data_IF_268254988475
#
_entry.id   IF_268254988475
#
_cell.length_a   1.000
_cell.length_b   1.000
_cell.length_c   1.000
_cell.angle_alpha   90.00
_cell.angle_beta   90.00
_cell.angle_gamma   90.00
#
_symmetry.space_group_name_H-M   'P 1'
#
loop_
_entity.id
_entity.type
_entity.pdbx_description
1 polymer ?
#
# COMPACT_ATOMS: atom_id res chain seq x y z
N UNK A 1 -31.02 7.68 -28.63
CA UNK A 1 -30.72 6.36 -28.05
C UNK A 1 -29.07 6.51 -27.47
N UNK A 2 -29.28 7.44 -26.38
CA UNK A 2 -27.97 8.07 -25.59
C UNK A 2 -27.13 6.50 -25.24
N UNK A 3 -25.78 6.54 -26.30
CA UNK A 3 -24.71 5.18 -25.13
C UNK A 3 -24.42 6.10 -24.03
N UNK A 4 -24.60 5.01 -22.35
CA UNK A 4 -23.95 5.30 -21.68
C UNK A 4 -22.50 5.28 -21.79
N UNK A 5 -22.04 6.38 -21.16
CA UNK A 5 -20.55 6.48 -21.05
C UNK A 5 -20.28 5.07 -19.63
N UNK A 6 -20.24 4.54 -19.95
CA UNK A 6 -18.94 3.18 -19.04
C UNK A 6 -17.65 4.58 -18.15
N UNK A 7 -17.86 4.82 -17.38
CA UNK A 7 -16.68 5.52 -16.89
C UNK A 7 -15.81 4.61 -16.04
N UNK A 8 -14.92 3.92 -17.38
CA UNK A 8 -14.11 2.88 -16.60
C UNK A 8 -13.19 3.66 -15.30
N UNK A 9 -14.07 3.05 -14.40
CA UNK A 9 -13.38 3.24 -13.06
C UNK A 9 -11.88 2.32 -12.84
N UNK A 10 -11.14 3.51 -12.26
CA UNK A 10 -9.68 3.57 -11.67
C UNK A 10 -9.81 1.90 -11.21
N UNK A 11 -10.66 2.06 -10.28
CA UNK A 11 -10.30 0.38 -9.05
C UNK A 11 -11.00 -0.81 -9.89
N UNK A 12 -11.83 -0.96 -10.76
CA UNK A 12 -12.77 -1.77 -11.15
C UNK A 12 -11.64 -2.49 -12.59
N UNK A 13 -10.76 -1.29 -12.96
CA UNK A 13 -9.75 -1.53 -13.96
C UNK A 13 -8.63 -2.21 -13.13
N UNK A 14 -7.91 -1.53 -11.96
CA UNK A 14 -6.48 -1.77 -10.73
C UNK A 14 -7.34 -3.49 -10.16
N UNK A 15 -8.45 -3.49 -9.86
CA UNK A 15 -8.91 -4.67 -9.93
C UNK A 15 -8.95 -5.90 -10.54
N UNK A 16 -9.23 -5.65 -11.87
CA UNK A 16 -9.19 -6.16 -12.96
C UNK A 16 -8.02 -6.77 -13.32
N UNK A 17 -6.72 -5.83 -12.87
CA UNK A 17 -5.72 -6.20 -13.42
C UNK A 17 -4.80 -7.06 -12.85
N UNK A 18 -5.18 -6.88 -11.10
CA UNK A 18 -4.77 -7.45 -9.97
C UNK A 18 -5.52 -8.81 -10.30
N UNK A 19 -6.87 -9.40 -10.31
CA UNK A 19 -7.14 -10.59 -10.67
C UNK A 19 -6.87 -11.63 -11.45
N UNK A 20 -6.62 -10.78 -13.06
CA UNK A 20 -5.98 -11.51 -14.05
C UNK A 20 -4.71 -11.87 -13.58
N UNK A 21 -4.16 -11.06 -13.01
CA UNK A 21 -2.30 -11.21 -12.41
C UNK A 21 -2.73 -12.75 -11.51
N UNK A 22 -3.34 -12.06 -10.64
CA UNK A 22 -3.45 -13.36 -9.80
C UNK A 22 -3.52 -14.54 -10.66
N UNK A 23 -4.99 -14.79 -11.19
CA UNK A 23 -4.93 -15.72 -11.68
C UNK A 23 -4.34 -16.58 -12.91
N UNK A 24 -3.34 -15.55 -13.29
CA UNK A 24 -2.46 -15.83 -14.73
C UNK A 24 -0.85 -16.50 -13.48
N UNK A 25 -0.69 -16.16 -12.38
CA UNK A 25 0.09 -16.53 -11.69
C UNK A 25 1.41 -15.54 -11.61
N UNK A 26 1.53 -14.29 -13.09
CA UNK A 26 2.47 -13.48 -13.03
C UNK A 26 2.12 -11.99 -13.44
N UNK A 27 2.85 -11.15 -13.46
CA UNK A 27 2.15 -9.80 -13.31
C UNK A 27 2.46 -9.63 -14.96
N UNK A 28 2.01 -8.46 -15.15
CA UNK A 28 1.95 -8.23 -17.20
C UNK A 28 2.86 -6.92 -17.06
N UNK A 29 4.19 -7.01 -17.28
CA UNK A 29 4.47 -5.94 -17.47
C UNK A 29 5.88 -5.39 -18.76
N UNK A 30 5.22 -6.67 -19.65
CA UNK A 30 5.70 -6.11 -20.97
C UNK A 30 4.83 -6.91 -21.91
N UNK A 31 4.73 -6.40 -23.45
CA UNK A 31 4.67 -7.08 -24.54
C UNK A 31 4.66 -8.96 -24.37
N UNK A 32 5.85 -9.35 -23.53
CA UNK A 32 5.86 -10.76 -23.96
C UNK A 32 4.80 -11.35 -22.99
N UNK A 33 4.55 -10.84 -21.38
CA UNK A 33 3.48 -11.34 -21.12
C UNK A 33 1.84 -10.77 -21.61
N UNK A 34 2.19 -9.80 -22.16
CA UNK A 34 0.66 -9.70 -22.81
C UNK A 34 -0.09 -10.78 -24.23
N UNK A 35 1.60 -11.30 -24.66
CA UNK A 35 1.51 -12.11 -25.57
C UNK A 35 1.18 -13.77 -24.91
N UNK A 36 1.45 -13.83 -24.06
CA UNK A 36 1.30 -15.19 -23.32
C UNK A 36 -0.42 -15.06 -22.73
N UNK A 37 -0.83 -14.11 -22.40
CA UNK A 37 -2.34 -14.29 -21.78
C UNK A 37 -3.17 -14.04 -23.00
N UNK A 38 -2.99 -13.44 -24.13
CA UNK A 38 -3.74 -13.41 -25.20
C UNK A 38 -4.06 -14.42 -25.97
N UNK A 39 -2.54 -15.34 -26.02
CA UNK A 39 -2.72 -16.57 -26.55
C UNK A 39 -3.36 -17.22 -25.27
N UNK A 40 -3.22 -17.75 -24.63
CA UNK A 40 -3.98 -18.09 -22.77
C UNK A 40 -5.83 -17.97 -23.26
N UNK A 41 -6.15 -16.90 -23.87
CA UNK A 41 -7.27 -16.47 -23.93
C UNK A 41 -8.09 -17.51 -24.83
N UNK A 42 -7.15 -16.86 -26.27
CA UNK A 42 -7.68 -17.61 -27.18
C UNK A 42 -7.48 -19.47 -27.20
N UNK A 43 -6.66 -19.83 -26.63
CA UNK A 43 -6.50 -21.36 -26.45
C UNK A 43 -7.68 -21.55 -25.53
N UNK A 44 -8.20 -21.09 -24.47
CA UNK A 44 -8.98 -21.69 -23.84
C UNK A 44 -10.52 -20.69 -24.33
N UNK A 45 -10.60 -20.35 -25.70
CA UNK A 45 -11.90 -19.82 -26.05
C UNK A 45 -13.02 -18.90 -25.74
N UNK A 46 -12.32 -17.73 -24.78
CA UNK A 46 -12.67 -16.57 -23.97
C UNK A 46 -12.80 -15.36 -25.18
N UNK A 47 -11.87 -16.09 -26.01
CA UNK A 47 -11.68 -14.76 -27.22
C UNK A 47 -10.65 -14.83 -27.75
N UNK A 48 -10.29 -13.70 -28.88
CA UNK A 48 -8.86 -12.79 -28.86
C UNK A 48 -9.03 -11.38 -28.83
N UNK A 49 -8.04 -11.33 -27.92
CA UNK A 49 -7.91 -10.04 -27.48
C UNK A 49 -5.98 -9.18 -28.39
N UNK A 50 -5.90 -8.77 -29.15
CA UNK A 50 -4.50 -8.35 -29.98
C UNK A 50 -3.62 -8.28 -28.65
N UNK A 51 -2.03 -8.47 -28.89
CA UNK A 51 -1.07 -8.12 -27.73
C UNK A 51 -1.59 -6.46 -27.44
N UNK A 52 -1.11 -5.60 -28.64
CA UNK A 52 -0.99 -4.20 -28.67
C UNK A 52 -2.42 -3.44 -27.74
N UNK A 53 -3.34 -4.03 -27.92
CA UNK A 53 -4.61 -3.94 -27.07
C UNK A 53 -4.28 -4.19 -25.32
N UNK A 54 -3.44 -5.28 -25.36
CA UNK A 54 -3.62 -5.87 -23.60
C UNK A 54 -2.34 -4.62 -23.59
N UNK A 55 -1.53 -4.78 -23.49
CA UNK A 55 -0.27 -3.81 -24.01
C UNK A 55 -0.34 -2.26 -23.57
N UNK A 56 -1.55 -1.77 -23.98
CA UNK A 56 -2.17 -0.11 -23.98
C UNK A 56 -2.94 -0.60 -22.21
N UNK A 57 -3.99 -1.69 -22.13
CA UNK A 57 -4.45 -1.86 -21.17
C UNK A 57 -3.58 -2.27 -19.92
N UNK A 58 -2.64 -2.64 -19.74
CA UNK A 58 -2.21 -3.32 -18.53
C UNK A 58 -0.79 -2.00 -18.56
N UNK A 59 0.36 -2.27 -19.47
CA UNK A 59 1.40 -1.96 -19.06
C UNK A 59 1.48 -0.18 -19.23
N UNK A 60 0.94 0.57 -20.68
CA UNK A 60 0.73 1.83 -20.95
C UNK A 60 -0.41 2.41 -21.24
N UNK A 61 -1.42 2.56 -20.25
CA UNK A 61 -2.38 2.81 -20.18
C UNK A 61 -2.50 4.35 -20.09
N UNK A 62 -2.66 4.78 -21.01
CA UNK A 62 -2.75 6.56 -21.06
C UNK A 62 -4.81 7.03 -20.93
N UNK A 63 -5.56 6.34 -20.56
CA UNK A 63 -6.72 6.81 -20.09
C UNK A 63 -7.55 6.49 -21.31
N UNK A 64 -6.90 5.55 -22.42
CA UNK A 64 -8.61 5.68 -23.43
C UNK A 64 -9.01 4.16 -22.90
N UNK A 65 -10.18 4.46 -23.34
CA UNK A 65 -11.88 3.69 -23.12
C UNK A 65 -11.31 2.50 -23.96
N UNK A 66 -11.12 1.45 -22.96
CA UNK A 66 -11.04 -0.05 -23.64
C UNK A 66 -12.22 -0.21 -24.81
N UNK A 67 -12.49 -1.37 -25.20
CA UNK A 67 -13.59 -1.80 -25.95
C UNK A 67 -14.45 -2.80 -24.74
N UNK A 68 -15.62 -2.64 -25.05
CA UNK A 68 -16.55 -3.15 -23.97
C UNK A 68 -16.17 -4.60 -24.50
N UNK A 69 -16.30 -5.22 -25.28
CA UNK A 69 -15.51 -6.42 -25.66
C UNK A 69 -14.00 -7.37 -25.19
N UNK A 70 -13.45 -6.71 -25.15
CA UNK A 70 -12.03 -6.61 -24.54
C UNK A 70 -12.69 -6.48 -23.13
N UNK A 71 -13.34 -6.21 -22.49
CA UNK A 71 -13.15 -5.97 -20.60
C UNK A 71 -14.11 -7.20 -20.15
N UNK A 72 -15.31 -7.90 -21.42
CA UNK A 72 -16.10 -8.92 -20.88
C UNK A 72 -14.80 -9.86 -21.43
N UNK A 73 -14.28 -10.16 -22.15
CA UNK A 73 -13.85 -11.41 -22.28
C UNK A 73 -12.48 -11.59 -21.29
N UNK A 74 -12.06 -10.39 -20.71
CA UNK A 74 -11.26 -10.66 -19.65
C UNK A 74 -12.01 -10.52 -17.99
N UNK A 75 -12.83 -10.46 -18.26
CA UNK A 75 -14.04 -10.85 -16.97
C UNK A 75 -14.47 -12.29 -16.66
N UNK A 76 -14.81 -13.18 -18.04
CA UNK A 76 -14.99 -13.93 -18.44
C UNK A 76 -13.63 -15.02 -18.16
N UNK A 77 -13.00 -14.30 -18.83
CA UNK A 77 -11.54 -15.48 -18.03
C UNK A 77 -11.47 -14.89 -16.04
N UNK A 78 -11.67 -14.12 -15.52
CA UNK A 78 -12.46 -14.61 -14.59
C UNK A 78 -13.28 -15.02 -13.57
N UNK A 79 -13.69 -16.11 -14.23
CA UNK A 79 -14.94 -16.58 -14.05
C UNK A 79 -16.23 -15.67 -13.66
N UNK A 80 -16.59 -14.48 -14.07
CA UNK A 80 -17.28 -13.64 -14.05
C UNK A 80 -18.39 -13.35 -15.67
N UNK A 81 -19.75 -13.06 -15.39
CA UNK A 81 -20.70 -13.16 -16.68
C UNK A 81 -20.32 -12.62 -17.73
N UNK A 82 -19.93 -11.50 -17.40
CA UNK A 82 -19.49 -10.30 -17.97
C UNK A 82 -18.97 -9.24 -17.54
N UNK A 83 -18.38 -7.91 -17.73
CA UNK A 83 -18.16 -6.75 -17.13
C UNK A 83 -18.47 -6.30 -16.31
N UNK A 84 -19.82 -6.18 -16.55
CA UNK A 84 -21.12 -5.65 -15.59
C UNK A 84 -21.04 -6.01 -14.46
N UNK A 85 -21.24 -7.49 -14.41
CA UNK A 85 -21.46 -8.41 -13.06
C UNK A 85 -20.21 -8.56 -12.67
N UNK A 86 -18.64 -8.37 -13.20
CA UNK A 86 -17.62 -8.20 -12.37
C UNK A 86 -17.28 -6.68 -11.83
N UNK A 87 -18.19 -5.68 -12.38
CA UNK A 87 -17.84 -4.31 -11.68
C UNK A 87 -18.87 -4.44 -10.37
N UNK A 88 -20.34 -4.73 -10.54
CA UNK A 88 -21.09 -5.05 -9.42
C UNK A 88 -20.80 -6.12 -8.35
N UNK A 89 -20.02 -7.06 -8.50
CA UNK A 89 -19.48 -7.81 -7.64
C UNK A 89 -18.26 -7.59 -7.20
N UNK A 90 -17.34 -6.56 -7.75
CA UNK A 90 -15.99 -6.04 -7.27
C UNK A 90 -16.81 -4.83 -5.89
N UNK A 91 -17.97 -4.00 -6.61
CA UNK A 91 -18.30 -2.65 -5.76
C UNK A 91 -19.26 -3.15 -4.75
N UNK A 92 -20.19 -4.04 -4.73
CA UNK A 92 -20.51 -4.95 -3.71
C UNK A 92 -20.11 -5.32 -2.36
N UNK A 93 -18.69 -6.21 -2.72
CA UNK A 93 -17.87 -6.92 -1.80
C UNK A 93 -16.98 -6.00 -1.26
N UNK A 94 -17.32 -4.42 -1.45
CA UNK A 94 -16.10 -3.66 -0.66
C UNK A 94 -17.46 -2.02 -0.49
N UNK A 95 -18.49 -2.66 0.04
CA UNK A 95 -19.47 -1.71 0.82
C UNK A 95 -18.83 -0.21 1.49
N UNK A 96 -18.03 -0.88 1.70
CA UNK A 96 -17.29 0.95 2.75
C UNK A 96 -16.25 1.16 1.89
N UNK A 97 -15.84 1.26 0.95
CA UNK A 97 -14.64 1.62 0.26
C UNK A 97 -15.10 2.98 -0.93
N UNK A 98 -14.70 3.75 -0.88
CA UNK A 98 -14.93 4.96 -2.00
C UNK A 98 -13.85 4.34 -3.12
N UNK A 99 -14.85 4.23 -4.29
CA UNK A 99 -14.35 3.94 -5.91
C UNK A 99 -13.29 4.69 -6.23
N UNK A 100 -11.86 4.52 -6.67
CA UNK A 100 -11.09 5.17 -7.54
C UNK A 100 -11.61 5.78 -8.89
N UNK A 101 -12.07 7.09 -8.59
CA UNK A 101 -12.51 8.25 -9.60
C UNK A 101 -11.55 8.07 -10.28
N UNK A 102 -11.80 8.17 -11.89
CA UNK A 102 -10.97 8.73 -12.69
C UNK A 102 -10.14 9.75 -12.35
N UNK A 103 -8.84 9.70 -12.30
CA UNK A 103 -7.72 11.08 -11.73
C UNK A 103 -7.72 12.00 -12.81
N UNK A 104 -8.93 12.58 -13.24
CA UNK A 104 -8.79 13.85 -13.24
C UNK A 104 -8.25 14.83 -12.27
N UNK A 105 -7.07 15.26 -12.49
CA UNK A 105 -6.08 15.77 -11.61
C UNK A 105 -7.00 17.23 -11.68
N UNK A 106 -7.68 17.47 -11.48
CA UNK A 106 -8.47 18.88 -11.60
C UNK A 106 -8.70 20.02 -10.14
N UNK A 107 -8.29 21.19 -10.36
CA UNK A 107 -7.97 22.19 -9.44
C UNK A 107 -8.86 22.22 -8.40
N UNK A 108 -9.25 21.35 -7.42
CA UNK A 108 -10.47 21.36 -6.71
C UNK A 108 -10.48 22.07 -5.42
N UNK A 109 -11.25 22.69 -4.88
CA UNK A 109 -11.77 23.67 -3.96
C UNK A 109 -10.69 23.58 -2.34
N UNK A 110 -10.25 21.92 -2.60
CA UNK A 110 -9.06 21.69 -1.77
C UNK A 110 -7.54 21.83 -1.87
N UNK A 111 -7.84 22.13 -3.16
CA UNK A 111 -6.11 22.07 -4.04
C UNK A 111 -5.85 23.80 -3.38
N UNK A 112 -7.04 24.46 -4.11
CA UNK A 112 -6.90 25.83 -3.95
C UNK A 112 -6.89 26.45 -2.53
N UNK A 113 -7.20 25.80 -1.42
CA UNK A 113 -7.28 26.35 -0.19
C UNK A 113 -5.81 26.07 0.13
N UNK A 114 -4.74 24.88 0.07
CA UNK A 114 -3.70 23.83 0.41
C UNK A 114 -2.54 25.18 -0.13
N UNK A 115 -2.81 25.19 -1.68
CA UNK A 115 -1.81 26.34 -2.12
C UNK A 115 -2.12 27.81 -2.55
N UNK A 116 -3.04 28.10 -1.79
CA UNK A 116 -3.23 29.75 -1.11
C UNK A 116 -3.13 29.54 0.30
N UNK A 117 -2.74 28.35 1.21
CA UNK A 117 -2.73 28.54 2.61
C UNK A 117 -4.05 29.29 3.16
N UNK A 118 -4.95 28.90 3.09
CA UNK A 118 -6.13 29.11 3.59
C UNK A 118 -6.83 28.23 4.49
N UNK A 119 -6.09 28.65 5.80
CA UNK A 119 -5.73 27.24 6.96
C UNK A 119 -7.38 27.96 7.83
N UNK A 120 -7.57 28.64 7.85
CA UNK A 120 -9.09 28.72 8.50
C UNK A 120 -10.21 28.31 8.02
N UNK A 121 -10.58 28.51 6.40
CA UNK A 121 -11.45 27.53 5.90
C UNK A 121 -11.50 25.90 5.81
N UNK A 122 -9.80 25.72 5.98
CA UNK A 122 -9.63 24.42 6.04
C UNK A 122 -9.81 23.37 7.63
N UNK A 123 -9.21 24.18 8.71
CA UNK A 123 -9.75 23.86 9.94
C UNK A 123 -10.96 23.63 9.80
N UNK A 124 -11.47 24.36 9.65
CA UNK A 124 -13.24 24.51 9.78
C UNK A 124 -13.96 23.42 9.44
N UNK A 125 -13.40 23.17 7.70
CA UNK A 125 -13.79 22.17 7.39
C UNK A 125 -13.56 20.75 7.96
N UNK A 126 -12.20 20.94 8.22
CA UNK A 126 -11.97 19.15 8.77
C UNK A 126 -12.55 18.95 10.03
N UNK A 127 -12.67 19.29 11.06
CA UNK A 127 -13.52 19.73 12.00
C UNK A 127 -15.23 19.70 11.45
N UNK A 128 -15.54 20.15 10.39
CA UNK A 128 -17.47 20.16 10.29
C UNK A 128 -17.18 18.14 9.74
N UNK A 129 -16.60 17.69 9.64
CA UNK A 129 -16.23 16.44 8.74
C UNK A 129 -16.16 15.58 9.77
N UNK A 130 -16.49 15.61 11.12
CA UNK A 130 -15.71 14.75 12.07
C UNK A 130 -17.02 13.83 12.55
N UNK A 131 -17.72 14.52 12.62
CA UNK A 131 -19.13 13.07 12.61
C UNK A 131 -19.43 11.79 10.79
N UNK A 132 -18.78 12.31 10.04
CA UNK A 132 -19.19 12.02 8.69
C UNK A 132 -18.48 10.58 9.04
N UNK A 133 -19.00 9.72 7.96
CA UNK A 133 -18.73 8.16 7.97
C UNK A 133 -17.43 7.68 7.38
N UNK A 134 -16.49 6.74 7.49
CA UNK A 134 -15.30 6.75 7.55
C UNK A 134 -14.83 6.78 5.64
N UNK A 135 -15.79 6.57 4.67
CA UNK A 135 -15.44 6.69 3.27
C UNK A 135 -15.74 7.98 3.16
N UNK A 136 -16.61 8.86 3.30
CA UNK A 136 -16.49 10.12 3.28
C UNK A 136 -14.76 10.80 3.58
N UNK A 137 -14.84 10.01 4.62
CA UNK A 137 -13.76 11.07 5.31
C UNK A 137 -12.33 10.17 4.10
N UNK A 138 -12.36 9.35 3.99
CA UNK A 138 -11.28 8.50 3.05
C UNK A 138 -10.99 9.35 1.83
N UNK A 139 -12.49 9.51 1.45
CA UNK A 139 -12.18 10.41 -0.03
C UNK A 139 -12.07 11.84 -0.19
N UNK A 140 -12.44 11.91 0.87
CA UNK A 140 -11.66 13.52 1.61
C UNK A 140 -10.25 13.59 1.04
N UNK A 141 -9.53 12.63 2.25
CA UNK A 141 -8.08 12.26 2.38
C UNK A 141 -7.48 12.28 0.99
N UNK A 142 -8.19 11.49 -0.18
CA UNK A 142 -7.25 11.32 -1.20
C UNK A 142 -7.17 12.66 -1.72
N UNK A 143 -8.75 13.59 -1.94
CA UNK A 143 -8.32 14.94 -2.57
C UNK A 143 -7.36 15.49 -1.78
N UNK A 144 -7.04 15.56 -0.32
CA UNK A 144 -5.97 16.29 -0.12
C UNK A 144 -4.72 15.63 -0.02
N UNK A 145 -4.94 14.11 -0.37
CA UNK A 145 -3.30 13.79 -0.84
C UNK A 145 -3.13 14.51 -2.45
N UNK A 146 -3.54 14.09 -3.06
CA UNK A 146 -3.95 14.47 -4.83
C UNK A 146 -3.81 15.90 -4.96
N UNK A 147 -3.97 16.69 -4.01
CA UNK A 147 -3.60 18.62 -3.93
C UNK A 147 -2.53 18.47 -3.22
N UNK A 148 -1.68 17.64 -2.29
CA UNK A 148 -0.57 17.62 -2.30
C UNK A 148 0.58 17.04 -2.53
N UNK A 149 0.22 16.51 -4.05
CA UNK A 149 1.32 16.33 -5.20
C UNK A 149 1.39 17.53 -5.71
N UNK A 150 0.44 18.39 -6.12
CA UNK A 150 0.32 19.41 -6.92
C UNK A 150 0.77 20.65 -6.58
N UNK A 151 0.68 20.84 -5.22
CA UNK A 151 1.18 22.29 -4.49
C UNK A 151 2.63 22.36 -4.82
N UNK A 152 3.33 23.23 -4.23
CA UNK A 152 4.35 23.62 -5.02
C UNK A 152 5.47 23.53 -3.04
N UNK A 153 4.27 23.40 -2.07
CA UNK A 153 4.68 23.86 -0.89
C UNK A 153 3.99 22.95 0.06
N UNK A 154 4.17 21.69 -0.12
CA UNK A 154 2.95 20.80 0.80
C UNK A 154 3.51 20.88 2.60
N UNK A 155 4.92 21.53 2.52
CA UNK A 155 5.63 21.67 4.16
C UNK A 155 4.65 22.42 4.84
N UNK A 156 4.12 23.65 4.24
CA UNK A 156 3.73 24.42 5.05
C UNK A 156 1.97 23.92 5.19
N UNK A 157 1.26 23.34 4.53
CA UNK A 157 0.41 22.33 5.03
C UNK A 157 0.51 21.62 6.47
N UNK A 158 1.80 20.52 6.17
CA UNK A 158 2.19 19.71 7.40
C UNK A 158 1.76 20.67 8.64
N UNK A 159 2.96 21.67 8.39
CA UNK A 159 3.81 22.79 9.60
C UNK A 159 1.98 23.24 10.38
N UNK A 160 1.19 23.76 9.49
CA UNK A 160 -0.11 23.94 10.19
C UNK A 160 -1.36 22.58 10.57
N UNK A 161 -1.21 21.06 9.91
CA UNK A 161 -2.21 20.47 10.29
C UNK A 161 -1.90 19.74 11.02
N UNK A 162 -0.72 18.63 11.15
CA UNK A 162 0.12 17.43 11.23
C UNK A 162 -0.60 17.35 12.88
N UNK A 163 -1.16 17.81 13.74
CA UNK A 163 -1.89 17.22 14.63
C UNK A 163 -3.51 17.72 14.79
N UNK A 164 -4.09 17.75 13.56
CA UNK A 164 -5.06 17.92 13.64
C UNK A 164 -5.56 15.80 13.39
N UNK A 165 -6.59 15.66 14.19
CA UNK A 165 -6.78 14.39 14.14
C UNK A 165 -7.63 13.80 12.45
N UNK A 166 -8.42 15.09 11.89
CA UNK A 166 -8.63 13.91 10.67
C UNK A 166 -7.37 13.97 9.34
N UNK A 167 -6.23 15.06 9.93
CA UNK A 167 -4.95 14.63 8.83
C UNK A 167 -4.02 13.51 9.14
N UNK A 168 -4.44 13.72 10.86
CA UNK A 168 -3.30 12.60 11.80
C UNK A 168 -3.72 11.25 10.60
N UNK A 169 -4.68 10.95 11.49
CA UNK A 169 -5.87 9.47 10.86
C UNK A 169 -5.67 9.37 9.30
N UNK A 170 -6.68 10.22 8.33
CA UNK A 170 -6.87 9.87 7.67
C UNK A 170 -6.26 10.03 6.08
N UNK A 171 -5.03 11.41 6.56
CA UNK A 171 -4.55 11.85 5.43
C UNK A 171 -2.64 11.00 5.72
N UNK A 172 -2.53 11.07 6.65
CA UNK A 172 -1.04 10.60 7.27
C UNK A 172 -1.00 9.20 7.73
N UNK A 173 -2.01 8.19 8.19
CA UNK A 173 -1.86 6.80 8.28
C UNK A 173 -2.83 6.38 7.19
N UNK A 174 -3.83 6.39 7.01
CA UNK A 174 -5.16 5.66 6.31
C UNK A 174 -4.44 5.77 4.80
N UNK A 175 -4.03 7.13 4.04
CA UNK A 175 -3.71 7.45 2.96
C UNK A 175 -2.38 7.94 3.00
N UNK A 176 -1.57 6.87 3.68
CA UNK A 176 0.13 6.62 3.84
C UNK A 176 0.93 6.16 2.11
N UNK A 177 1.39 7.25 1.88
CA UNK A 177 2.00 6.81 0.73
C UNK A 177 3.64 6.31 0.83
N UNK A 178 3.49 5.03 1.02
CA UNK A 178 4.64 4.44 0.65
C UNK A 178 5.68 4.51 -0.23
N UNK A 179 5.22 5.03 -1.62
CA UNK A 179 6.55 6.02 -2.29
C UNK A 179 6.76 6.84 -2.10
N UNK A 180 6.37 8.08 -1.02
CA UNK A 180 6.53 8.91 -0.98
C UNK A 180 7.12 10.07 -2.18
N UNK A 181 5.81 9.96 -2.72
CA UNK A 181 5.82 11.14 -3.96
C UNK A 181 5.35 12.40 -3.32
N UNK A 182 4.99 12.57 -2.36
CA UNK A 182 4.38 13.65 -1.68
C UNK A 182 5.90 14.94 -1.82
N UNK A 183 6.05 16.13 -2.15
CA UNK A 183 7.15 16.40 -2.22
C UNK A 183 7.53 16.48 -0.20
N UNK A 184 8.71 16.95 -0.02
CA UNK A 184 9.14 17.08 1.29
C UNK A 184 8.11 16.41 2.56
N UNK A 185 7.51 14.71 1.87
CA UNK A 185 6.76 14.24 2.83
C UNK A 185 7.43 14.03 4.27
N UNK A 186 8.89 13.37 4.26
CA UNK A 186 9.28 13.44 5.38
C UNK A 186 8.91 14.24 6.57
N UNK A 187 9.10 15.54 5.69
CA UNK A 187 8.70 16.98 6.95
C UNK A 187 6.96 16.79 7.56
N UNK A 188 6.18 15.92 7.21
CA UNK A 188 5.01 15.62 7.78
C UNK A 188 5.40 15.11 8.97
N UNK A 189 5.76 13.53 8.88
CA UNK A 189 6.23 12.82 9.94
C UNK A 189 7.08 13.52 10.92
N UNK A 190 7.88 14.00 10.55
CA UNK A 190 9.19 14.84 11.68
C UNK A 190 7.97 15.74 12.98
N UNK A 191 6.80 16.11 11.93
CA UNK A 191 6.29 16.80 12.78
C UNK A 191 4.92 16.20 13.40
N UNK A 192 4.75 14.98 13.30
CA UNK A 192 3.54 14.20 13.29
C UNK A 192 3.75 13.25 14.86
N UNK A 193 5.16 13.27 15.24
CA UNK A 193 5.39 12.64 16.49
C UNK A 193 6.31 13.86 16.85
N UNK A 194 5.39 14.09 17.81
CA UNK A 194 5.40 15.31 19.18
C UNK A 194 6.88 14.25 20.15
N UNK A 195 7.88 14.80 20.10
CA UNK A 195 9.45 13.98 20.51
C UNK A 195 8.92 13.60 22.62
N UNK A 196 7.69 13.88 23.03
CA UNK A 196 7.38 13.08 24.35
C UNK A 196 6.55 12.16 24.05
N UNK A 197 7.16 11.00 24.54
CA UNK A 197 6.33 10.20 25.16
C UNK A 197 5.69 10.15 26.39
N UNK A 198 4.19 10.08 26.33
CA UNK A 198 3.48 10.07 27.36
C UNK A 198 2.68 8.37 27.56
N UNK A 199 2.62 8.03 28.65
CA UNK A 199 2.13 6.44 28.38
C UNK A 199 0.71 6.35 27.75
N UNK A 200 0.10 6.81 27.08
CA UNK A 200 -0.93 6.70 26.16
C UNK A 200 -0.63 5.27 25.43
N UNK A 201 -1.53 5.15 24.73
CA UNK A 201 -1.30 3.51 23.80
C UNK A 201 -0.95 4.63 22.57
N UNK A 202 -1.80 5.97 22.41
CA UNK A 202 -2.05 6.71 21.47
C UNK A 202 -0.82 7.34 21.15
N UNK A 203 0.17 8.00 21.87
CA UNK A 203 1.20 8.47 21.67
C UNK A 203 1.99 7.28 21.60
N UNK A 204 1.85 6.41 21.88
CA UNK A 204 3.39 5.00 21.76
C UNK A 204 2.85 4.65 20.16
N UNK A 205 1.57 4.20 19.31
CA UNK A 205 1.53 4.02 18.00
C UNK A 205 1.74 4.85 17.50
N UNK A 206 1.66 6.49 17.50
CA UNK A 206 2.31 7.32 16.58
C UNK A 206 3.40 7.57 17.05
N UNK A 207 3.67 7.45 17.57
CA UNK A 207 6.02 7.81 18.07
C UNK A 207 5.91 6.71 17.34
N UNK A 208 5.57 4.92 17.14
CA UNK A 208 6.08 3.57 16.53
C UNK A 208 6.10 3.90 15.27
N UNK A 209 4.48 4.18 14.51
CA UNK A 209 3.73 4.52 13.05
C UNK A 209 5.42 5.75 12.56
N UNK A 210 5.65 7.06 13.17
CA UNK A 210 5.75 7.77 12.75
C UNK A 210 7.84 7.51 12.29
N UNK A 211 8.32 6.89 13.24
CA UNK A 211 9.48 6.50 13.49
C UNK A 211 10.14 5.56 12.35
N UNK A 212 8.75 4.32 12.77
CA UNK A 212 8.88 3.27 11.17
C UNK A 212 8.71 3.75 9.68
N UNK A 213 7.96 4.68 9.64
CA UNK A 213 7.97 5.48 8.23
C UNK A 213 9.25 5.90 7.46
N UNK A 214 9.50 6.51 8.92
CA UNK A 214 10.90 8.14 9.06
C UNK A 214 11.90 6.91 7.70
N UNK A 215 12.08 5.96 8.82
CA UNK A 215 13.58 4.82 8.72
C UNK A 215 13.03 4.34 7.25
N UNK A 216 12.09 3.61 6.97
CA UNK A 216 12.06 3.10 6.02
C UNK A 216 12.09 3.79 4.60
N UNK A 217 11.43 4.77 4.50
CA UNK A 217 12.02 5.74 4.01
C UNK A 217 13.09 6.19 3.54
N UNK A 218 14.29 6.06 4.60
CA UNK A 218 15.38 6.60 4.16
C UNK A 218 16.79 5.88 3.96
N UNK A 219 16.02 4.36 4.78
CA UNK A 219 16.87 2.99 4.41
C UNK A 219 16.51 2.65 2.36
N UNK A 220 15.30 2.84 2.12
CA UNK A 220 14.96 2.83 1.04
C UNK A 220 15.64 3.89 -0.04
N UNK A 221 15.63 4.83 0.28
CA UNK A 221 16.58 6.25 -0.15
C UNK A 221 17.79 6.28 -0.20
N UNK A 222 18.76 4.73 0.43
CA UNK A 222 20.11 4.85 0.74
C UNK A 222 20.75 6.12 1.55
N UNK A 223 19.27 6.99 2.24
CA UNK A 223 20.37 8.09 2.97
C UNK A 223 20.78 6.98 4.65
N UNK A 224 21.70 6.88 4.66
CA UNK A 224 22.19 5.85 5.73
C UNK A 224 22.64 6.97 6.69
N UNK A 225 22.81 8.25 6.54
CA UNK A 225 22.99 9.02 8.04
C UNK A 225 21.63 9.10 8.54
N UNK A 226 20.63 9.91 8.14
CA UNK A 226 19.04 9.88 8.57
C UNK A 226 18.67 8.63 8.83
N UNK A 227 18.68 7.31 7.94
CA UNK A 227 18.38 6.01 8.47
C UNK A 227 18.89 5.89 9.63
N UNK A 228 20.44 5.70 9.94
CA UNK A 228 20.99 5.55 10.86
C UNK A 228 20.74 6.23 12.69
N UNK A 229 20.37 7.49 12.33
CA UNK A 229 19.72 8.73 13.24
C UNK A 229 18.38 8.20 13.74
N UNK A 230 17.60 8.15 12.91
CA UNK A 230 16.33 7.47 13.55
C UNK A 230 16.32 5.91 13.93
N UNK A 231 17.20 5.10 13.20
CA UNK A 231 16.98 3.78 13.78
C UNK A 231 18.05 3.94 14.95
N UNK A 232 18.96 4.85 15.67
CA UNK A 232 19.05 4.74 17.36
C UNK A 232 18.52 5.44 18.21
N UNK A 233 17.49 6.35 17.19
CA UNK A 233 16.29 6.85 18.38
C UNK A 233 15.64 5.77 18.77
N UNK A 234 14.87 5.12 17.90
CA UNK A 234 13.86 4.48 17.69
C UNK A 234 14.33 2.92 18.91
N UNK A 235 15.36 2.01 18.20
CA UNK A 235 15.73 1.15 18.76
C UNK A 235 17.10 0.84 19.89
N UNK A 236 17.54 2.22 20.44
CA UNK A 236 18.70 2.45 21.64
C UNK A 236 18.27 3.27 22.62
N UNK A 237 18.11 4.95 21.95
CA UNK A 237 17.66 5.59 23.08
C UNK A 237 16.41 5.76 23.67
N UNK A 238 14.83 4.90 22.82
CA UNK A 238 13.55 4.89 23.45
C UNK A 238 12.97 3.76 22.59
N UNK A 239 13.42 2.65 23.09
CA UNK A 239 13.16 1.28 22.61
C UNK A 239 11.72 0.92 22.82
N UNK A 240 11.17 0.52 22.57
CA UNK A 240 9.62 0.35 22.53
C UNK A 240 9.54 -1.86 23.53
N UNK A 241 8.90 -1.74 24.39
CA UNK A 241 8.95 -3.05 25.28
C UNK A 241 8.21 -4.01 24.18
N UNK A 242 8.11 -5.68 24.22
CA UNK A 242 7.83 -5.94 23.12
C UNK A 242 5.86 -6.30 23.85
N UNK A 243 5.47 -6.38 25.26
CA UNK A 243 4.48 -6.20 25.53
C UNK A 243 3.40 -4.59 25.37
N UNK A 244 4.36 -3.70 25.35
CA UNK A 244 3.87 -2.31 25.02
C UNK A 244 3.33 -2.61 23.09
N UNK A 245 3.89 -3.08 22.42
CA UNK A 245 4.31 -3.25 21.35
C UNK A 245 2.77 -4.17 20.98
N UNK A 246 2.71 -4.99 21.43
CA UNK A 246 1.79 -5.71 21.18
C UNK A 246 0.29 -5.04 21.67
N UNK A 247 0.29 -4.24 22.38
CA UNK A 247 -1.09 -3.29 22.40
C UNK A 247 -1.35 -2.33 21.38
N UNK A 248 -0.29 -1.84 20.75
CA UNK A 248 -0.90 -1.07 19.66
C UNK A 248 -1.44 -1.80 18.51
N UNK A 249 -2.04 -1.17 17.44
CA UNK A 249 -2.62 -1.53 16.40
C UNK A 249 -1.18 -2.58 14.99
N UNK A 250 -1.48 -3.91 14.81
CA UNK A 250 -0.66 -4.86 14.02
C UNK A 250 0.54 -4.25 12.94
N UNK A 251 -0.29 -2.82 12.71
CA UNK A 251 1.02 -2.14 11.18
C UNK A 251 1.97 -1.25 12.04
N UNK A 252 2.11 -0.45 12.45
CA UNK A 252 3.07 -0.07 12.96
C UNK A 252 4.01 -0.66 14.31
N UNK A 253 3.02 -2.07 14.70
CA UNK A 253 4.07 -3.13 15.62
C UNK A 253 4.87 -4.04 14.23
N UNK A 254 4.23 -4.56 13.60
CA UNK A 254 4.85 -5.23 12.72
C UNK A 254 6.27 -4.76 11.76
N UNK A 255 6.15 -3.10 11.88
CA UNK A 255 7.30 -2.79 10.68
C UNK A 255 8.12 -1.80 11.59
N UNK A 256 7.86 -2.00 13.26
CA UNK A 256 9.03 -2.07 14.08
C UNK A 256 9.66 -2.87 14.03
N UNK A 257 9.24 -3.90 14.60
CA UNK A 257 10.03 -5.65 14.44
C UNK A 257 10.51 -5.72 13.10
N UNK A 258 10.05 -5.64 12.00
CA UNK A 258 10.88 -6.14 10.61
C UNK A 258 11.30 -5.07 10.29
N UNK A 259 11.67 -3.50 11.02
CA UNK A 259 12.73 -2.97 10.39
C UNK A 259 13.89 -2.55 11.29
N UNK A 260 13.81 -3.50 12.73
CA UNK A 260 15.13 -4.00 13.70
C UNK A 260 15.78 -4.54 13.08
N UNK A 261 15.47 -5.29 11.75
CA UNK A 261 16.24 -6.20 10.86
C UNK A 261 17.21 -5.53 10.11
N UNK A 262 16.62 -4.84 9.13
CA UNK A 262 17.32 -3.25 8.10
C UNK A 262 18.52 -2.58 9.40
N UNK A 263 17.79 -2.11 10.83
CA UNK A 263 18.73 -1.68 11.55
C UNK A 263 20.01 -2.55 12.48
N UNK A 264 19.86 -3.32 12.31
CA UNK A 264 20.67 -4.35 12.94
C UNK A 264 22.14 -4.70 11.44
N UNK A 265 21.69 -4.39 10.38
CA UNK A 265 22.47 -4.74 9.22
C UNK A 265 22.82 -3.58 8.84
N UNK A 266 22.21 -2.45 8.72
CA UNK A 266 23.35 -1.28 9.38
C UNK A 266 24.34 -0.74 9.64
N UNK A 267 24.15 -1.59 10.98
CA UNK A 267 25.27 -1.11 11.76
C UNK A 267 26.44 -2.10 12.12
N UNK A 268 26.06 -3.08 11.10
CA UNK A 268 26.87 -4.31 10.84
C UNK A 268 27.10 -5.10 12.24
N UNK A 269 26.20 -5.32 12.55
CA UNK A 269 25.70 -6.96 13.14
C UNK A 269 26.61 -7.85 13.12
N UNK A 270 26.74 -8.88 14.04
CA UNK A 270 27.33 -9.68 13.76
C UNK A 270 26.38 -10.80 12.52
N UNK A 271 27.04 -11.66 11.89
CA UNK A 271 25.70 -12.92 11.04
C UNK A 271 24.85 -13.26 12.13
N UNK A 272 25.27 -13.75 13.50
CA UNK A 272 24.62 -14.35 14.39
C UNK A 272 23.51 -13.82 14.60
N UNK A 273 23.74 -12.53 15.18
CA UNK A 273 22.78 -11.86 15.43
C UNK A 273 21.70 -11.33 14.73
N UNK A 274 22.06 -11.19 13.76
CA UNK A 274 21.12 -11.20 12.31
C UNK A 274 20.37 -12.47 12.30
N UNK A 275 20.93 -13.35 11.82
CA UNK A 275 20.53 -15.23 12.11
C UNK A 275 19.23 -15.10 13.17
N UNK A 276 19.31 -14.77 14.39
CA UNK A 276 18.89 -15.15 15.91
C UNK A 276 17.17 -14.50 15.78
N UNK A 277 17.74 -13.00 15.34
CA UNK A 277 16.34 -11.87 14.96
C UNK A 277 15.35 -12.38 13.90
N UNK A 278 15.83 -12.85 13.00
CA UNK A 278 15.49 -13.41 11.90
C UNK A 278 14.17 -14.25 12.20
N UNK A 279 14.84 -15.55 13.08
CA UNK A 279 13.99 -16.65 13.84
C UNK A 279 13.20 -16.74 14.49
N UNK A 280 13.84 -15.22 16.09
CA UNK A 280 12.77 -14.80 16.39
C UNK A 280 11.49 -14.22 16.27
N UNK A 281 11.97 -13.37 14.68
CA UNK A 281 10.79 -12.98 13.98
C UNK A 281 9.76 -13.50 13.08
N UNK A 282 10.52 -14.55 12.63
CA UNK A 282 9.46 -15.87 12.07
C UNK A 282 8.42 -16.66 13.12
N UNK A 283 9.01 -16.56 14.51
CA UNK A 283 8.20 -17.53 15.41
C UNK A 283 7.60 -16.37 16.13
N UNK A 284 7.61 -15.10 16.00
CA UNK A 284 6.41 -13.98 16.47
C UNK A 284 5.76 -14.67 15.26
N UNK A 285 6.06 -14.53 14.10
CA UNK A 285 4.86 -14.39 12.87
C UNK A 285 3.62 -15.93 13.32
N UNK A 286 4.43 -16.92 13.79
CA UNK A 286 4.13 -18.02 13.81
C UNK A 286 2.94 -18.04 15.15
N UNK A 287 3.32 -17.42 15.78
CA UNK A 287 2.25 -17.01 17.39
C UNK A 287 1.12 -16.37 16.90
N UNK A 288 1.36 -14.88 16.57
CA UNK A 288 0.28 -13.96 16.25
C UNK A 288 -0.49 -14.48 14.95
N UNK A 289 0.20 -15.29 13.76
CA UNK A 289 -0.81 -15.51 12.73
C UNK A 289 -2.29 -16.52 13.18
N UNK A 290 -2.33 -16.98 13.82
CA UNK A 290 -3.82 -17.66 14.57
C UNK A 290 -4.38 -16.32 15.06
N UNK A 291 -4.33 -15.76 15.47
CA UNK A 291 -5.08 -14.60 16.18
C UNK A 291 -5.50 -13.36 14.92
N UNK A 292 -4.67 -13.15 14.42
CA UNK A 292 -4.89 -12.17 13.01
C UNK A 292 -5.85 -12.68 11.77
N UNK A 293 -6.77 -11.18 12.04
CA UNK A 293 -7.49 -11.62 10.34
C UNK A 293 -6.83 -11.19 9.43
N UNK A 294 -7.24 -11.92 8.14
CA UNK A 294 -6.82 -11.75 6.60
C UNK A 294 -6.11 -10.83 6.23
N UNK A 295 -6.63 -9.57 6.84
CA UNK A 295 -6.05 -8.28 6.19
C UNK A 295 -4.38 -7.94 6.97
N UNK A 296 -4.64 -8.22 8.13
CA UNK A 296 -3.75 -8.17 9.16
C UNK A 296 -2.32 -9.24 9.09
N UNK A 297 -2.70 -10.22 8.42
CA UNK A 297 -2.07 -11.51 8.08
C UNK A 297 -1.42 -11.10 6.72
N UNK A 298 -2.13 -10.30 5.77
CA UNK A 298 -1.18 -10.19 4.48
C UNK A 298 -0.38 -8.87 4.85
N UNK A 299 -0.75 -7.35 6.12
CA UNK A 299 0.13 -6.56 6.00
C UNK A 299 1.43 -7.23 6.77
N UNK A 300 1.22 -8.08 7.83
CA UNK A 300 2.67 -8.85 8.39
C UNK A 300 3.56 -9.59 7.27
N UNK A 301 2.64 -10.14 6.33
CA UNK A 301 3.88 -10.88 4.90
C UNK A 301 4.24 -9.83 4.38
N UNK A 302 3.38 -8.89 3.98
CA UNK A 302 4.30 -8.17 2.89
C UNK A 302 5.66 -7.08 3.80
N UNK A 303 4.78 -7.08 4.73
CA UNK A 303 6.18 -5.83 5.59
C UNK A 303 7.10 -6.59 5.92
N UNK A 304 7.49 -7.87 6.34
CA UNK A 304 8.22 -8.98 6.73
C UNK A 304 9.15 -9.30 5.64
N UNK A 305 8.50 -9.75 4.03
CA UNK A 305 9.03 -10.05 3.21
C UNK A 305 9.25 -8.69 2.23
N UNK A 306 9.31 -7.69 2.46
CA UNK A 306 9.49 -6.33 2.05
C UNK A 306 11.33 -6.39 2.36
N UNK A 307 10.94 -6.41 3.66
CA UNK A 307 12.45 -6.40 4.58
C UNK A 307 13.30 -7.21 3.94
N UNK A 308 13.22 -8.65 3.48
CA UNK A 308 13.65 -10.05 3.53
C UNK A 308 13.90 -10.02 2.11
N UNK A 309 13.43 -9.18 0.76
CA UNK A 309 13.68 -8.78 -0.10
C UNK A 309 14.75 -7.85 -0.34
N UNK A 310 14.68 -7.06 0.64
CA UNK A 310 15.70 -5.64 0.48
C UNK A 310 16.96 -5.79 1.24
N UNK A 311 17.34 -7.03 1.70
CA UNK A 311 18.73 -7.58 2.20
C UNK A 311 18.90 -8.40 1.79
N UNK A 312 20.03 -8.76 2.16
CA UNK A 312 20.92 -10.18 1.32
C UNK A 312 20.43 -11.32 2.29
N UNK A 313 19.56 -11.45 2.91
CA UNK A 313 18.37 -13.14 3.78
C UNK A 313 18.64 -14.24 2.61
N UNK A 314 19.42 -15.04 3.22
CA UNK A 314 19.20 -16.76 2.21
C UNK A 314 18.09 -17.30 2.40
N UNK A 315 17.85 -17.22 1.24
CA UNK A 315 16.34 -18.08 0.62
C UNK A 315 15.52 -19.14 1.27
N UNK A 316 16.29 -19.95 1.84
CA UNK A 316 15.56 -20.27 3.69
C UNK A 316 14.91 -19.69 4.26
N UNK A 317 14.93 -18.53 4.52
CA UNK A 317 14.07 -17.65 5.60
C UNK A 317 13.00 -17.37 4.64
N UNK A 318 13.16 -17.04 3.30
CA UNK A 318 11.99 -16.29 2.05
C UNK A 318 10.97 -17.67 2.18
N UNK A 319 11.40 -19.15 2.01
CA UNK A 319 10.48 -20.24 1.86
C UNK A 319 9.60 -20.44 3.43
N UNK A 320 10.72 -20.39 4.62
CA UNK A 320 9.70 -20.25 6.01
C UNK A 320 8.82 -19.24 5.91
N UNK A 321 9.06 -18.09 6.19
CA UNK A 321 8.36 -16.72 5.89
C UNK A 321 6.51 -17.14 5.01
N UNK A 322 6.73 -17.98 3.54
CA UNK A 322 5.70 -19.27 2.96
C UNK A 322 5.18 -19.57 3.49
N UNK A 323 5.83 -20.60 4.26
CA UNK A 323 5.19 -21.27 4.51
C UNK A 323 4.17 -21.37 5.78
N UNK A 324 4.45 -19.88 7.10
CA UNK A 324 3.61 -19.60 7.75
C UNK A 324 2.18 -19.25 7.31
N UNK A 325 2.80 -18.26 6.53
CA UNK A 325 1.50 -17.65 5.48
C UNK A 325 0.57 -18.14 4.31
N UNK A 326 0.88 -19.70 4.34
CA UNK A 326 0.30 -20.48 3.36
C UNK A 326 -1.03 -20.26 2.75
N UNK A 327 -1.88 -20.13 3.75
CA UNK A 327 -3.23 -20.00 3.83
C UNK A 327 -3.51 -19.48 2.54
N UNK A 328 -2.64 -17.64 3.25
CA UNK A 328 -2.95 -15.91 2.26
C UNK A 328 -2.61 -16.88 0.68
N UNK A 329 -2.39 -17.47 0.09
CA UNK A 329 -1.79 -18.18 -1.37
C UNK A 329 -2.63 -18.70 -1.51
N UNK A 330 -3.84 -19.66 -0.71
CA UNK A 330 -4.66 -19.99 -1.49
C UNK A 330 -5.33 -19.92 -2.04
N UNK A 331 -5.88 -18.45 -2.58
CA UNK A 331 -6.21 -17.81 -3.39
C UNK A 331 -6.08 -17.18 -4.27
N UNK A 332 -4.67 -17.56 -4.58
CA UNK A 332 -3.67 -17.26 -5.66
C UNK A 332 -3.41 -18.30 -6.14
N UNK A 333 -3.14 -18.41 -7.48
CA UNK A 333 -2.57 -20.01 -8.08
C UNK A 333 -1.19 -20.40 -7.25
N UNK A 334 -1.40 -22.06 -7.36
CA UNK A 334 -0.19 -22.55 -6.83
C UNK A 334 1.17 -22.28 -7.35
N UNK A 335 1.14 -21.40 -8.62
CA UNK A 335 2.54 -21.67 -9.50
C UNK A 335 2.89 -20.00 -8.98
N UNK A 336 2.23 -19.32 -7.97
CA UNK A 336 3.27 -17.72 -7.23
C UNK A 336 3.53 -18.40 -5.92
N UNK A 337 3.47 -19.68 -5.19
CA UNK A 337 3.81 -20.44 -4.34
C UNK A 337 5.05 -21.06 -4.33
N UNK A 338 5.39 -20.78 -5.53
CA UNK A 338 6.99 -21.38 -6.12
C UNK A 338 7.61 -20.79 -6.71
N UNK A 339 7.33 -19.28 -6.30
CA UNK A 339 8.04 -18.13 -7.00
C UNK A 339 9.14 -17.42 -6.20
N UNK A 340 10.04 -16.65 -6.16
CA UNK A 340 10.92 -16.38 -5.61
C UNK A 340 10.00 -14.90 -5.15
N UNK A 341 10.26 -14.66 -3.40
CA UNK A 341 9.17 -13.80 -2.67
C UNK A 341 9.41 -12.37 -2.99
N UNK A 342 10.34 -11.80 -3.83
CA UNK A 342 10.24 -10.67 -4.26
C UNK A 342 9.22 -10.61 -5.69
N UNK A 343 8.98 -11.50 -6.30
CA UNK A 343 8.00 -11.65 -7.43
C UNK A 343 6.50 -12.51 -6.84
N UNK A 344 6.25 -12.30 -5.35
CA UNK A 344 4.77 -12.68 -4.76
C UNK A 344 4.36 -11.72 -4.02
N UNK A 345 5.51 -10.61 -3.40
CA UNK A 345 4.92 -9.35 -2.68
C UNK A 345 3.92 -8.73 -3.10
N UNK A 346 4.01 -8.74 -5.29
CA UNK A 346 3.27 -7.52 -5.31
C UNK A 346 2.00 -7.81 -5.53
N UNK A 347 1.37 -9.27 -5.16
CA UNK A 347 -0.03 -10.10 -4.93
C UNK A 347 -0.53 -9.92 -3.57
N UNK A 348 0.27 -9.28 -2.59
CA UNK A 348 -0.15 -8.68 -1.38
C UNK A 348 -0.14 -7.35 -1.06
N UNK A 349 -1.06 -6.56 -0.56
CA UNK A 349 -1.80 -5.50 -0.17
C UNK A 349 -0.08 -4.95 0.48
N UNK A 350 0.36 -3.79 0.52
CA UNK A 350 1.56 -2.93 0.41
C UNK A 350 0.98 -1.54 1.54
N UNK A 351 -0.22 -1.40 1.45
CA UNK A 351 -0.68 -0.45 1.94
C UNK A 351 -1.74 0.22 1.49
N UNK A 352 -2.97 0.55 1.44
CA UNK A 352 -4.22 1.18 0.99
C UNK A 352 -3.73 2.48 -0.20
N UNK A 353 -3.19 3.01 0.25
CA UNK A 353 -3.04 4.14 -0.92
C UNK A 353 -2.53 3.24 -2.30
N UNK A 354 -1.80 2.57 -2.31
CA UNK A 354 -1.24 2.29 -3.42
C UNK A 354 -2.08 1.65 -4.29
N UNK A 355 -3.58 0.92 -3.55
CA UNK A 355 -4.47 0.64 -4.52
C UNK A 355 -5.28 1.73 -4.82
N UNK A 356 -5.31 2.74 -4.21
CA UNK A 356 -6.11 3.78 -4.27
C UNK A 356 -5.48 4.95 -6.06
N UNK A 357 -4.00 4.81 -5.82
CA UNK A 357 -2.89 5.71 -6.29
C UNK A 357 -2.15 4.83 -6.64
N UNK A 358 -1.73 4.18 -7.41
CA UNK A 358 -1.14 3.02 -7.84
C UNK A 358 -0.36 3.98 -8.20
N UNK A 359 1.56 3.58 -8.18
CA UNK A 359 2.75 4.07 -8.76
C UNK A 359 2.50 3.75 -10.71
N UNK A 360 2.99 5.59 -11.11
CA UNK A 360 3.12 4.98 -12.78
C UNK A 360 4.32 3.73 -13.28
N UNK A 361 3.80 2.49 -13.23
CA UNK A 361 4.96 2.03 -13.78
C UNK A 361 5.50 2.35 -14.98
#
# INVERSE_FOLDING_TARGET
MTKSRNTLNAFTLSELKSQISIKLGFPIVGKTDCLKLSTLLQKKNYGSISVSTLYRLFVNYKGIIPYQNTLDVLSQYLEYSCWANFVDTVEKKSPNRPSPEKIEITNNLLFHCIQYEATKPLTSYFESIEEMDYSFKAKVALEVYDSLLLTKKPELFFSNFSKNKFVKQFVLEDAFDPGFRIKNYDWAFKLYCNNTFDNSKENLQDYVFSQSVLFRHYVLSNNNKEALEIGKKIFIQKPVLSDDLDDIFIFPNIRYRAYKLWYLILINKSRMEIKNYIEELLEYCRTIYIDLDEISRKIVFQTIGEVFCYTTIISKYHVELKTIFKKEFETIPNSVFEKPLKKTLHYFESNGLLFHRPTKS
#
